data_IF_574110088465
#
_entry.id   IF_574110088465
#
_cell.length_a   1.000
_cell.length_b   1.000
_cell.length_c   1.000
_cell.angle_alpha   90.00
_cell.angle_beta   90.00
_cell.angle_gamma   90.00
#
_symmetry.space_group_name_H-M   'P 1'
#
loop_
_entity.id
_entity.type
_entity.pdbx_description
1 polymer ?
#
# COMPACT_ATOMS: atom_id res chain seq x y z
N UNK A 1 22.27 -27.82 -95.50
CA UNK A 1 21.51 -28.58 -95.41
C UNK A 1 21.92 -28.75 -93.81
N UNK A 2 21.10 -27.57 -92.95
CA UNK A 2 20.03 -28.42 -91.82
C UNK A 2 20.58 -29.29 -90.88
N UNK A 3 20.16 -28.85 -89.37
CA UNK A 3 19.93 -29.70 -88.11
C UNK A 3 21.06 -29.15 -87.38
N UNK A 4 21.10 -29.53 -86.29
CA UNK A 4 19.62 -29.09 -85.04
C UNK A 4 19.60 -29.27 -83.97
N UNK A 5 19.25 -28.77 -82.45
CA UNK A 5 18.53 -29.14 -81.33
C UNK A 5 19.97 -30.16 -80.83
N UNK A 6 20.13 -29.24 -79.50
CA UNK A 6 19.63 -29.47 -78.14
C UNK A 6 19.47 -30.83 -77.77
N UNK A 7 19.73 -30.93 -76.16
CA UNK A 7 19.57 -31.50 -74.84
C UNK A 7 20.95 -32.05 -73.98
N UNK A 8 20.76 -31.11 -72.82
CA UNK A 8 20.84 -32.01 -71.31
C UNK A 8 22.31 -33.49 -71.40
N UNK A 9 22.35 -33.03 -70.42
CA UNK A 9 22.36 -32.51 -69.43
C UNK A 9 23.52 -33.78 -68.57
N UNK A 10 24.23 -32.96 -66.87
CA UNK A 10 24.64 -33.52 -65.74
C UNK A 10 26.06 -33.71 -66.09
N UNK A 11 26.68 -32.46 -64.78
CA UNK A 11 27.74 -32.82 -63.66
C UNK A 11 28.18 -33.86 -63.75
N UNK A 12 30.02 -33.81 -62.97
CA UNK A 12 30.46 -32.50 -61.91
C UNK A 12 31.66 -32.09 -62.18
N UNK A 13 31.76 -31.10 -61.10
CA UNK A 13 32.20 -30.36 -60.23
C UNK A 13 33.68 -30.79 -59.70
N UNK A 14 34.26 -29.56 -60.22
CA UNK A 14 35.63 -29.42 -59.10
C UNK A 14 37.49 -30.17 -59.20
N UNK A 15 38.17 -29.79 -59.97
CA UNK A 15 38.93 -29.20 -58.53
C UNK A 15 40.61 -28.44 -58.62
N UNK A 16 40.70 -27.51 -59.95
CA UNK A 16 41.91 -26.77 -60.06
C UNK A 16 42.21 -25.73 -59.77
N UNK A 17 42.60 -24.91 -58.33
CA UNK A 17 43.11 -23.45 -58.49
C UNK A 17 44.50 -23.49 -58.44
N UNK A 18 45.01 -22.82 -59.59
CA UNK A 18 46.31 -22.43 -59.66
C UNK A 18 46.53 -21.34 -60.88
N UNK A 19 46.94 -19.90 -60.14
CA UNK A 19 47.40 -18.78 -60.57
C UNK A 19 47.90 -17.80 -59.49
N UNK A 20 48.72 -18.17 -58.68
CA UNK A 20 49.55 -17.15 -58.01
C UNK A 20 50.06 -16.17 -59.06
N UNK A 21 50.32 -14.92 -58.44
CA UNK A 21 50.94 -13.73 -59.29
C UNK A 21 50.11 -13.16 -60.14
N UNK A 22 50.00 -11.89 -59.47
CA UNK A 22 49.46 -10.59 -59.69
C UNK A 22 48.51 -9.82 -59.10
N UNK A 23 47.91 -10.37 -57.98
CA UNK A 23 46.91 -9.35 -57.23
C UNK A 23 48.02 -9.23 -55.53
N UNK A 24 48.95 -8.42 -55.77
CA UNK A 24 49.77 -8.38 -54.41
C UNK A 24 49.92 -6.76 -53.97
N UNK A 25 49.12 -6.06 -54.38
CA UNK A 25 49.58 -4.71 -54.05
C UNK A 25 48.44 -3.80 -53.89
N UNK A 26 47.09 -4.08 -54.12
CA UNK A 26 45.93 -3.59 -53.97
C UNK A 26 44.93 -4.16 -52.63
N UNK A 27 45.57 -5.00 -51.56
CA UNK A 27 44.70 -5.75 -50.63
C UNK A 27 45.43 -5.62 -49.68
N UNK A 28 46.42 -4.85 -49.33
CA UNK A 28 46.71 -4.55 -48.18
C UNK A 28 46.14 -3.26 -47.22
N UNK A 29 45.23 -2.62 -48.05
CA UNK A 29 45.11 -0.93 -47.09
C UNK A 29 43.40 -0.86 -46.86
N UNK A 30 42.86 -2.43 -46.87
CA UNK A 30 41.41 -2.16 -45.92
C UNK A 30 41.41 -2.41 -44.55
N UNK A 31 42.53 -2.70 -44.09
CA UNK A 31 42.26 -3.41 -41.92
C UNK A 31 42.53 -1.93 -41.06
N UNK A 32 43.27 -1.09 -41.96
CA UNK A 32 43.08 0.08 -40.91
C UNK A 32 41.45 1.00 -40.63
N UNK A 33 40.61 0.69 -40.13
CA UNK A 33 39.70 0.90 -39.68
C UNK A 33 40.11 2.37 -38.81
N UNK A 34 39.61 3.23 -39.29
CA UNK A 34 40.15 4.54 -37.80
C UNK A 34 39.53 3.85 -36.95
N UNK A 35 40.44 3.36 -35.46
CA UNK A 35 39.91 3.18 -34.15
C UNK A 35 40.21 4.49 -33.79
N UNK A 36 39.56 5.69 -33.71
CA UNK A 36 39.32 6.58 -33.33
C UNK A 36 38.53 6.51 -31.81
N UNK A 37 39.28 5.59 -30.87
CA UNK A 37 38.18 5.91 -29.59
C UNK A 37 39.04 7.25 -29.31
N UNK A 38 38.72 8.45 -29.46
CA UNK A 38 39.06 9.70 -28.56
C UNK A 38 37.93 9.57 -27.20
N UNK A 39 39.34 9.38 -26.51
CA UNK A 39 38.61 9.37 -24.99
C UNK A 39 38.25 10.86 -24.37
N UNK A 40 37.23 11.19 -24.73
CA UNK A 40 36.97 12.48 -24.07
C UNK A 40 36.83 12.23 -22.51
N UNK A 41 37.52 13.40 -22.21
CA UNK A 41 37.55 13.31 -20.55
C UNK A 41 35.87 13.62 -20.53
N UNK A 42 35.14 12.45 -19.61
CA UNK A 42 33.40 12.38 -19.10
C UNK A 42 33.44 13.74 -18.44
N UNK A 43 33.10 14.93 -19.50
CA UNK A 43 32.58 15.72 -18.64
C UNK A 43 31.00 16.20 -17.83
N UNK A 44 30.86 15.54 -16.69
CA UNK A 44 29.68 15.89 -15.95
C UNK A 44 28.98 17.38 -16.37
N UNK A 45 28.20 17.49 -16.52
CA UNK A 45 27.20 18.80 -16.60
C UNK A 45 27.02 19.55 -18.34
N UNK A 46 27.80 18.40 -19.54
CA UNK A 46 28.05 19.07 -20.52
C UNK A 46 26.91 18.95 -21.54
N UNK A 47 25.56 18.14 -20.96
CA UNK A 47 24.90 17.94 -21.69
C UNK A 47 24.59 16.48 -22.92
N UNK A 48 25.55 16.25 -22.72
CA UNK A 48 25.48 15.20 -23.53
C UNK A 48 26.56 13.72 -22.90
N UNK A 49 25.21 12.86 -22.51
CA UNK A 49 25.47 11.70 -21.93
C UNK A 49 26.27 10.69 -22.65
N UNK A 50 28.03 10.57 -21.88
CA UNK A 50 28.67 9.88 -22.45
C UNK A 50 29.01 8.43 -21.97
N UNK A 51 30.22 8.05 -22.30
CA UNK A 51 30.51 6.01 -22.04
C UNK A 51 31.14 6.48 -20.76
N UNK A 52 30.26 6.10 -19.44
CA UNK A 52 30.65 6.34 -18.39
C UNK A 52 29.73 6.97 -16.98
N UNK A 53 28.41 7.56 -17.94
CA UNK A 53 27.86 8.50 -17.23
C UNK A 53 26.70 7.73 -17.43
N UNK A 54 25.65 8.16 -16.10
CA UNK A 54 24.42 7.67 -15.90
C UNK A 54 23.07 8.13 -16.47
N UNK A 55 23.85 9.65 -16.49
CA UNK A 55 22.63 10.37 -17.07
C UNK A 55 24.10 12.26 -17.04
N UNK A 56 22.57 13.08 -18.15
CA UNK A 56 23.65 14.82 -17.78
C UNK A 56 22.81 15.26 -17.80
N UNK A 57 22.94 16.22 -16.92
CA UNK A 57 21.54 17.05 -16.92
C UNK A 57 20.18 16.22 -16.90
N UNK A 58 19.71 17.15 -17.66
CA UNK A 58 18.22 17.02 -18.30
C UNK A 58 18.38 16.08 -19.51
N UNK A 59 19.13 14.91 -19.58
CA UNK A 59 19.24 13.48 -20.55
C UNK A 59 19.26 12.50 -20.41
N UNK A 60 17.79 12.25 -19.77
CA UNK A 60 17.15 11.27 -19.01
C UNK A 60 16.48 10.32 -19.96
N UNK A 61 17.05 9.12 -20.22
CA UNK A 61 16.12 8.00 -21.00
C UNK A 61 15.09 7.65 -20.34
N UNK A 62 13.64 7.75 -20.24
CA UNK A 62 12.83 7.14 -19.56
C UNK A 62 12.49 5.24 -19.49
N UNK A 63 13.28 5.10 -21.18
CA UNK A 63 12.92 4.06 -20.96
C UNK A 63 14.11 2.90 -20.06
N UNK A 64 15.14 3.58 -19.31
CA UNK A 64 16.28 2.91 -18.91
C UNK A 64 16.65 3.59 -17.41
N UNK A 65 16.37 4.99 -17.21
CA UNK A 65 16.55 5.89 -16.23
C UNK A 65 15.44 6.13 -15.46
N UNK A 66 14.40 5.38 -15.66
CA UNK A 66 12.50 5.90 -15.00
C UNK A 66 13.15 5.01 -13.17
N UNK A 67 12.36 5.41 -12.41
CA UNK A 67 11.81 4.61 -10.91
C UNK A 67 11.58 3.27 -10.83
N UNK A 68 10.72 3.02 -12.12
CA UNK A 68 10.52 1.47 -12.30
C UNK A 68 11.79 0.70 -12.73
N UNK A 69 12.39 1.62 -13.72
CA UNK A 69 13.77 0.82 -14.18
C UNK A 69 14.86 0.54 -12.90
N UNK A 70 14.92 1.07 -12.50
CA UNK A 70 15.70 1.28 -10.95
C UNK A 70 15.21 0.61 -10.13
N UNK A 71 14.06 0.17 -10.42
CA UNK A 71 13.38 -0.76 -8.93
C UNK A 71 12.90 -0.16 -8.24
N UNK A 72 12.46 1.41 -8.28
CA UNK A 72 12.36 2.50 -7.17
C UNK A 72 10.51 3.10 -7.35
N UNK A 73 10.01 2.08 -7.85
CA UNK A 73 8.61 2.46 -8.42
C UNK A 73 8.13 3.26 -9.22
N UNK A 74 7.50 4.59 -8.77
CA UNK A 74 6.59 5.66 -9.34
C UNK A 74 7.70 6.60 -8.88
N UNK A 75 7.79 8.28 -9.53
CA UNK A 75 8.28 9.54 -9.45
C UNK A 75 8.75 9.99 -10.67
N UNK A 76 9.71 10.85 -10.37
CA UNK A 76 10.62 11.45 -10.98
C UNK A 76 12.22 11.50 -10.67
N UNK A 77 12.90 11.25 -11.60
CA UNK A 77 14.63 10.65 -11.34
C UNK A 77 15.25 12.48 -12.07
N UNK A 78 16.32 12.62 -11.37
CA UNK A 78 16.94 13.84 -11.37
C UNK A 78 18.43 13.69 -11.89
N UNK A 79 19.23 14.13 -12.44
CA UNK A 79 21.01 13.82 -12.22
C UNK A 79 21.36 14.71 -11.41
N UNK A 80 22.49 14.18 -11.01
CA UNK A 80 23.38 14.76 -9.81
C UNK A 80 24.58 15.13 -10.57
N UNK A 81 25.13 16.71 -10.26
CA UNK A 81 26.26 17.21 -10.16
C UNK A 81 27.39 15.93 -10.81
N UNK A 82 27.65 14.87 -10.44
CA UNK A 82 28.46 13.99 -10.60
C UNK A 82 28.09 12.87 -11.59
N UNK A 83 26.85 13.01 -12.55
CA UNK A 83 26.51 12.61 -13.44
C UNK A 83 25.98 11.05 -12.91
N UNK A 84 25.65 10.88 -11.69
CA UNK A 84 24.83 9.99 -11.24
C UNK A 84 23.12 10.09 -11.28
N UNK A 85 22.45 9.08 -11.11
CA UNK A 85 21.23 9.23 -11.37
C UNK A 85 20.74 9.56 -9.58
N UNK A 86 19.81 10.74 -9.60
CA UNK A 86 19.05 10.89 -8.41
C UNK A 86 17.61 10.38 -8.43
N UNK A 87 17.60 9.53 -7.50
CA UNK A 87 16.16 8.63 -6.97
C UNK A 87 15.41 8.96 -5.56
N UNK A 88 16.10 10.06 -5.41
CA UNK A 88 15.24 10.53 -3.84
C UNK A 88 14.05 10.77 -4.40
N UNK A 89 13.69 11.30 -5.35
CA UNK A 89 12.42 11.32 -5.74
C UNK A 89 11.34 10.33 -6.26
N UNK A 90 12.01 8.85 -6.62
CA UNK A 90 11.36 8.02 -6.71
C UNK A 90 10.62 7.13 -5.30
N UNK A 91 9.51 6.74 -5.82
CA UNK A 91 8.62 6.35 -4.31
C UNK A 91 9.11 4.82 -3.73
N UNK A 92 10.04 4.47 -4.36
CA UNK A 92 10.37 2.90 -3.91
C UNK A 92 11.11 2.39 -2.39
N UNK A 93 10.66 3.78 -1.25
CA UNK A 93 10.52 3.39 -0.32
C UNK A 93 9.44 3.00 0.30
N UNK A 94 7.89 3.09 -0.53
CA UNK A 94 6.20 2.97 -0.39
C UNK A 94 6.17 1.99 -1.78
N UNK A 95 6.58 0.93 -1.15
CA UNK A 95 6.12 -0.57 -2.87
C UNK A 95 5.01 -0.34 -2.29
N UNK A 96 3.73 -0.04 -1.38
CA UNK A 96 2.48 -0.32 -1.29
C UNK A 96 1.74 1.06 -0.65
N UNK A 97 0.55 1.13 -1.01
CA UNK A 97 -0.28 2.39 -0.40
C UNK A 97 -0.92 1.82 1.35
N UNK A 98 -0.63 1.89 2.44
CA UNK A 98 -1.09 1.72 3.35
C UNK A 98 -3.52 2.36 4.07
N UNK A 99 -3.21 3.17 3.26
CA UNK A 99 -3.92 4.19 3.17
C UNK A 99 -5.57 3.60 2.39
N UNK A 100 -5.06 2.80 0.94
CA UNK A 100 -6.01 2.64 0.36
C UNK A 100 -5.66 0.97 0.68
N UNK A 101 -4.76 0.18 1.04
CA UNK A 101 -4.69 -1.17 1.20
C UNK A 101 -3.92 -1.55 -0.64
N UNK A 102 -3.62 -0.70 -1.67
CA UNK A 102 -3.45 -1.13 -2.86
C UNK A 102 -1.90 -1.32 -3.04
N UNK A 103 -1.46 -2.06 -4.39
CA UNK A 103 -0.52 -2.44 -4.99
C UNK A 103 0.18 -4.03 -3.90
N UNK A 104 -0.71 -4.65 -3.30
CA UNK A 104 -0.10 -5.71 -2.64
C UNK A 104 -1.19 -6.60 -3.82
N UNK A 105 0.10 -7.46 -4.16
CA UNK A 105 -0.59 -8.94 -4.49
C UNK A 105 -0.91 -10.03 -3.62
N UNK A 106 -1.48 -11.02 -4.09
CA UNK A 106 -1.57 -12.36 -3.41
C UNK A 106 -2.85 -12.41 -2.35
N UNK A 107 -3.36 -11.73 -2.19
CA UNK A 107 -4.03 -11.16 -0.74
C UNK A 107 -3.45 -10.96 0.21
N UNK A 108 -2.38 -10.15 0.12
CA UNK A 108 -1.56 -9.61 1.11
C UNK A 108 -2.43 -8.09 1.09
N UNK A 109 -2.03 -7.52 2.59
CA UNK A 109 -1.94 -6.08 3.00
C UNK A 109 -0.65 -5.17 3.05
N UNK A 110 -0.71 -4.06 3.00
CA UNK A 110 0.09 -2.15 3.03
C UNK A 110 0.10 -2.39 4.51
N UNK A 111 1.02 -2.46 5.43
CA UNK A 111 1.56 -2.17 6.27
C UNK A 111 2.53 -0.97 6.58
N UNK A 112 2.58 0.45 6.88
CA UNK A 112 3.46 1.26 7.34
C UNK A 112 3.96 0.71 8.19
N UNK A 113 5.64 0.73 8.22
CA UNK A 113 6.06 0.58 9.76
C UNK A 113 7.02 1.86 10.24
N UNK A 114 6.86 2.16 10.93
CA UNK A 114 7.71 3.84 11.51
C UNK A 114 8.84 3.25 12.09
N UNK A 115 9.38 2.92 12.25
CA UNK A 115 10.51 2.59 13.13
C UNK A 115 11.70 2.20 11.97
N UNK A 116 11.08 1.95 10.95
CA UNK A 116 12.34 1.82 9.76
C UNK A 116 11.67 3.07 8.12
N UNK A 117 11.06 3.35 8.11
CA UNK A 117 10.54 4.39 7.13
C UNK A 117 10.11 3.67 5.89
N UNK A 118 9.62 2.48 6.03
CA UNK A 118 9.12 1.25 4.89
C UNK A 118 7.47 0.93 5.11
N UNK A 119 7.11 0.78 3.63
CA UNK A 119 5.64 0.05 3.27
C UNK A 119 6.60 -1.52 3.46
N UNK A 120 5.81 -2.69 3.42
CA UNK A 120 5.91 -3.81 3.02
C UNK A 120 4.09 -4.22 3.18
N UNK A 121 4.25 -5.16 2.02
CA UNK A 121 3.22 -6.17 1.57
C UNK A 121 3.13 -7.49 2.75
N UNK A 122 2.49 -7.42 3.78
CA UNK A 122 2.16 -8.57 4.88
C UNK A 122 0.97 -9.36 4.43
N UNK A 123 0.95 -10.90 5.06
CA UNK A 123 -0.27 -11.05 5.58
C UNK A 123 -1.18 -10.25 6.49
N UNK A 124 -2.68 -10.85 6.19
CA UNK A 124 -3.30 -9.78 7.12
C UNK A 124 -2.98 -10.21 8.88
N UNK A 125 -3.33 -9.03 9.35
CA UNK A 125 -2.90 -9.15 10.78
C UNK A 125 -4.41 -8.47 11.75
N UNK A 126 -4.82 -8.99 12.83
CA UNK A 126 -5.79 -9.61 13.37
C UNK A 126 -6.08 -8.76 14.57
N UNK A 127 -5.08 -7.84 15.17
CA UNK A 127 -5.28 -7.13 16.20
C UNK A 127 -6.30 -5.68 16.08
N UNK A 128 -7.00 -4.97 16.99
CA UNK A 128 -7.85 -4.03 16.48
C UNK A 128 -6.93 -2.80 17.08
N UNK A 129 -7.37 -1.70 16.93
CA UNK A 129 -7.55 -0.76 17.42
C UNK A 129 -7.40 -0.44 18.99
N UNK A 130 -6.27 0.06 20.12
CA UNK A 130 -6.45 -0.01 21.13
C UNK A 130 -5.65 -1.00 21.69
N UNK A 131 -5.61 -1.96 21.35
CA UNK A 131 -5.13 -3.27 21.52
C UNK A 131 -3.33 -2.92 21.21
N UNK A 132 -2.48 -3.64 22.51
CA UNK A 132 -1.16 -4.10 22.36
C UNK A 132 -0.29 -4.59 20.40
N UNK A 133 0.69 -3.79 20.19
CA UNK A 133 1.60 -4.49 18.80
C UNK A 133 2.47 -4.36 19.06
N UNK A 134 3.28 -5.28 18.70
CA UNK A 134 4.78 -5.33 18.20
C UNK A 134 5.64 -4.59 17.10
N UNK A 135 4.15 -5.03 15.58
CA UNK A 135 4.46 -4.11 14.87
C UNK A 135 3.57 -3.77 14.12
N UNK A 136 3.47 -3.00 12.98
CA UNK A 136 2.26 -2.43 12.29
C UNK A 136 1.31 -3.63 11.38
N UNK A 137 1.71 -4.79 10.87
CA UNK A 137 1.75 -6.14 10.32
C UNK A 137 0.77 -6.60 11.46
N UNK A 138 0.85 -6.45 13.00
CA UNK A 138 -0.08 -7.58 13.90
C UNK A 138 -1.26 -6.90 13.75
N UNK A 139 -2.06 -5.44 13.20
CA UNK A 139 -3.34 -5.03 13.37
C UNK A 139 -3.87 -5.36 12.19
N UNK A 140 -5.13 -5.20 12.41
CA UNK A 140 -5.71 -5.45 11.14
C UNK A 140 -5.49 -4.62 10.09
N UNK A 141 -5.48 -4.47 8.48
CA UNK A 141 -5.47 -4.15 7.50
C UNK A 141 -5.84 -2.30 8.08
N UNK A 142 -4.96 -1.38 7.02
CA UNK A 142 -4.77 0.17 7.48
C UNK A 142 -4.84 0.43 8.61
N UNK A 143 -3.97 -0.38 9.47
CA UNK A 143 -3.66 0.37 10.99
C UNK A 143 -2.53 0.31 11.08
N UNK A 144 -1.72 1.18 12.20
CA UNK A 144 -0.26 1.29 12.13
C UNK A 144 -0.22 0.94 13.75
N UNK A 145 1.00 0.65 14.03
CA UNK A 145 1.57 0.17 15.57
C UNK A 145 1.98 1.37 16.01
N UNK A 146 1.62 2.18 16.82
CA UNK A 146 2.79 3.54 17.77
C UNK A 146 2.56 3.18 18.98
N UNK A 147 3.65 3.27 19.26
CA UNK A 147 4.01 3.28 20.61
C UNK A 147 3.52 1.83 21.41
N UNK A 148 3.69 0.59 20.90
CA UNK A 148 3.38 -0.70 21.21
C UNK A 148 1.06 -0.54 20.74
N UNK A 149 0.97 0.48 20.64
CA UNK A 149 -0.55 0.39 19.96
C UNK A 149 -1.30 0.06 18.95
N UNK A 150 -2.20 -0.48 18.36
CA UNK A 150 -2.45 -0.22 16.91
C UNK A 150 -3.87 0.93 17.22
N UNK A 151 -3.28 1.53 15.76
CA UNK A 151 -4.18 2.46 15.60
C UNK A 151 -4.47 2.62 14.19
N UNK A 152 -5.85 3.31 14.14
CA UNK A 152 -6.22 3.56 12.53
C UNK A 152 -5.00 4.52 11.61
N UNK A 153 -5.05 4.49 10.75
CA UNK A 153 -4.09 4.87 9.55
C UNK A 153 -4.70 5.84 9.19
N UNK A 154 -4.24 7.23 8.97
CA UNK A 154 -5.01 8.32 7.89
C UNK A 154 -3.96 9.16 7.41
N UNK A 155 -4.68 9.65 6.49
CA UNK A 155 -4.17 10.97 6.12
C UNK A 155 -4.62 12.40 6.13
N UNK A 156 -4.14 12.79 6.61
CA UNK A 156 -4.41 14.97 6.75
C UNK A 156 -5.98 14.95 6.64
N UNK A 157 -6.90 15.17 7.46
CA UNK A 157 -8.09 15.69 7.61
C UNK A 157 -9.03 15.25 8.29
N UNK A 158 -10.29 14.24 7.90
CA UNK A 158 -11.24 13.89 8.88
C UNK A 158 -11.24 12.31 8.47
N UNK A 159 -10.19 12.09 7.85
CA UNK A 159 -10.25 10.48 7.82
C UNK A 159 -10.09 9.61 9.04
N UNK A 160 -10.40 9.86 10.24
CA UNK A 160 -10.75 9.04 11.37
C UNK A 160 -12.47 9.01 11.52
N UNK A 161 -12.36 8.07 12.41
CA UNK A 161 -13.87 7.23 12.08
C UNK A 161 -14.87 8.13 13.13
N UNK A 162 -14.01 9.57 14.18
CA UNK A 162 -14.96 10.65 14.62
C UNK A 162 -13.92 11.61 14.09
N UNK A 163 -15.07 12.34 14.24
CA UNK A 163 -14.88 13.94 13.88
C UNK A 163 -13.27 14.90 14.49
N UNK A 164 -12.47 13.65 14.77
CA UNK A 164 -10.58 13.89 15.38
C UNK A 164 -10.41 13.88 14.06
N UNK A 165 -9.08 14.80 13.53
CA UNK A 165 -8.21 15.27 13.08
C UNK A 165 -6.83 14.10 13.37
N UNK A 166 -6.54 13.88 12.10
CA UNK A 166 -5.24 12.84 12.22
C UNK A 166 -4.03 13.56 13.17
N UNK A 167 -4.03 12.78 14.29
CA UNK A 167 -3.42 13.38 15.03
C UNK A 167 -1.50 13.17 15.10
N UNK A 168 -0.53 13.63 14.89
CA UNK A 168 0.84 13.69 14.30
C UNK A 168 0.73 14.25 13.26
N UNK A 169 0.36 15.59 12.58
CA UNK A 169 0.56 16.40 11.17
C UNK A 169 1.86 17.14 11.49
N UNK A 170 2.94 16.68 12.39
CA UNK A 170 4.17 17.27 12.40
C UNK A 170 5.11 16.50 13.07
N UNK A 171 4.80 15.02 12.61
CA UNK A 171 5.56 14.08 13.45
C UNK A 171 6.51 13.30 12.61
N UNK A 172 7.04 13.95 11.62
CA UNK A 172 8.49 13.16 10.80
C UNK A 172 8.12 12.39 9.88
N UNK A 173 6.80 11.74 10.20
CA UNK A 173 6.04 10.93 8.96
C UNK A 173 6.02 11.46 7.48
N UNK A 174 6.64 10.44 6.68
CA UNK A 174 6.70 10.89 5.15
C UNK A 174 5.18 11.05 4.59
N UNK A 175 4.98 11.56 3.71
CA UNK A 175 3.95 12.19 3.18
C UNK A 175 3.05 13.01 4.09
N UNK A 176 1.81 13.46 4.14
CA UNK A 176 0.42 13.57 4.68
C UNK A 176 0.44 12.72 5.80
N UNK A 177 0.58 11.54 6.04
CA UNK A 177 0.55 10.50 6.53
C UNK A 177 0.80 10.92 7.93
N UNK A 178 -0.11 9.80 8.80
CA UNK A 178 -0.76 9.81 10.65
C UNK A 178 -1.46 9.01 10.86
N UNK A 179 -1.95 9.14 12.29
CA UNK A 179 -3.00 8.10 12.89
C UNK A 179 -3.48 8.61 13.57
N UNK A 180 -4.96 8.06 13.72
CA UNK A 180 -6.23 8.79 14.56
C UNK A 180 -5.47 8.17 15.87
N UNK A 181 -5.70 9.63 16.97
CA UNK A 181 -5.73 9.09 17.86
C UNK A 181 -7.13 8.15 18.48
N UNK A 182 -6.26 6.88 19.66
CA UNK A 182 -7.02 6.24 20.36
C UNK A 182 -8.27 6.77 20.96
N UNK A 183 -9.51 5.92 20.34
CA UNK A 183 -10.74 6.18 21.37
C UNK A 183 -10.30 6.09 23.02
N UNK A 184 -10.69 7.27 23.61
CA UNK A 184 -10.38 6.93 25.03
C UNK A 184 -11.33 5.20 25.48
N UNK A 185 -10.31 5.02 26.16
CA UNK A 185 -10.23 3.75 26.86
C UNK A 185 -11.52 2.87 27.46
N UNK A 186 -12.45 2.52 26.92
CA UNK A 186 -13.75 2.64 27.18
C UNK A 186 -13.51 1.71 28.93
N UNK A 187 -14.65 2.31 29.80
CA UNK A 187 -14.80 1.27 31.12
C UNK A 187 -15.14 -0.13 31.01
N UNK A 188 -15.54 -0.87 29.99
CA UNK A 188 -16.34 -1.91 29.59
C UNK A 188 -16.65 -1.99 27.57
N UNK A 189 -16.56 -3.29 27.09
CA UNK A 189 -17.09 -3.42 26.00
C UNK A 189 -18.64 -3.43 25.82
N UNK A 190 -19.42 -2.65 25.64
CA UNK A 190 -21.47 -3.00 25.46
C UNK A 190 -21.51 -4.59 24.14
N UNK A 191 -20.71 -4.39 22.92
CA UNK A 191 -20.65 -5.68 22.34
C UNK A 191 -19.80 -6.98 22.69
N UNK A 192 -18.68 -7.07 23.01
CA UNK A 192 -18.45 -8.00 23.88
C UNK A 192 -18.56 -8.64 24.86
N UNK A 193 -19.19 -7.37 25.69
CA UNK A 193 -19.69 -8.17 27.30
C UNK A 193 -18.57 -7.78 28.03
N UNK A 194 -17.39 -7.45 27.89
CA UNK A 194 -16.10 -7.51 29.01
C UNK A 194 -15.79 -6.47 29.59
N UNK A 195 -14.86 -6.40 30.33
CA UNK A 195 -14.73 -5.16 31.45
C UNK A 195 -15.41 -4.80 32.57
N UNK A 196 -16.28 -5.62 32.89
CA UNK A 196 -17.19 -5.74 33.92
C UNK A 196 -17.09 -6.78 34.47
N UNK A 197 -17.14 -7.47 36.21
CA UNK A 197 -17.18 -8.36 37.00
C UNK A 197 -18.27 -8.36 37.75
N UNK A 198 -18.58 -9.85 37.04
CA UNK A 198 -20.13 -10.03 37.30
C UNK A 198 -21.33 -8.90 36.45
N UNK A 199 -21.37 -8.02 36.31
CA UNK A 199 -22.25 -7.14 35.59
C UNK A 199 -22.17 -6.76 34.43
N UNK A 200 -23.05 -6.19 33.24
CA UNK A 200 -22.70 -6.23 31.83
C UNK A 200 -22.86 -4.57 31.44
N UNK A 201 -22.15 -4.52 30.58
CA UNK A 201 -21.50 -3.38 29.85
C UNK A 201 -22.75 -2.32 29.10
N UNK A 202 -23.58 -1.50 29.29
CA UNK A 202 -24.34 -0.64 28.95
C UNK A 202 -24.02 0.77 28.69
N UNK A 203 -24.53 1.18 27.84
CA UNK A 203 -24.68 2.78 27.68
C UNK A 203 -25.79 3.99 28.78
N UNK A 204 -25.08 4.32 29.66
CA UNK A 204 -25.87 4.41 30.92
C UNK A 204 -26.31 5.54 31.32
N UNK A 205 -26.42 6.36 29.84
CA UNK A 205 -26.42 8.37 29.68
C UNK A 205 -26.93 7.97 28.33
N UNK A 206 -27.63 9.25 27.83
CA UNK A 206 -28.15 9.93 26.96
C UNK A 206 -26.72 10.39 26.07
N UNK A 207 -25.38 10.81 26.62
CA UNK A 207 -24.57 11.27 26.12
C UNK A 207 -23.44 10.13 26.15
N UNK A 208 -24.28 8.69 25.70
CA UNK A 208 -23.42 7.83 25.03
C UNK A 208 -22.01 6.72 26.27
N UNK A 209 -22.32 7.40 27.64
CA UNK A 209 -21.21 7.00 28.42
C UNK A 209 -21.42 5.42 28.59
N UNK A 210 -20.42 4.57 28.97
CA UNK A 210 -20.26 3.32 29.26
C UNK A 210 -20.02 2.88 30.86
N UNK A 211 -20.75 1.95 31.22
CA UNK A 211 -20.59 1.81 32.66
C UNK A 211 -21.25 0.09 32.67
N UNK A 212 -20.62 -0.22 33.68
CA UNK A 212 -21.11 -1.35 34.33
C UNK A 212 -22.22 -1.21 35.24
N UNK A 213 -23.52 -1.85 34.66
CA UNK A 213 -24.72 -2.40 35.50
C UNK A 213 -25.12 -3.67 35.60
N UNK A 214 -26.11 -3.73 36.30
CA UNK A 214 -26.52 -5.50 36.61
C UNK A 214 -27.42 -5.39 35.31
N UNK A 215 -27.31 -7.28 34.91
CA UNK A 215 -27.76 -7.60 33.42
C UNK A 215 -29.22 -7.57 33.58
N UNK A 216 -29.64 -7.36 32.60
CA UNK A 216 -31.53 -7.46 32.63
C UNK A 216 -31.53 -8.50 31.55
N UNK A 217 -32.82 -8.18 31.26
CA UNK A 217 -33.60 -9.77 30.40
C UNK A 217 -34.22 -9.26 29.39
N UNK A 218 -34.09 -8.02 29.02
CA UNK A 218 -34.91 -7.60 27.34
C UNK A 218 -34.82 -8.10 26.17
N UNK A 219 -35.32 -8.54 25.13
CA UNK A 219 -35.30 -9.38 23.92
C UNK A 219 -35.00 -8.47 22.98
N UNK A 220 -34.02 -8.78 21.82
CA UNK A 220 -34.35 -8.39 20.67
C UNK A 220 -35.76 -7.75 20.09
N UNK A 221 -35.51 -6.81 19.98
CA UNK A 221 -36.74 -5.94 19.34
C UNK A 221 -37.77 -5.48 20.63
N UNK A 222 -37.75 -6.00 21.77
CA UNK A 222 -38.88 -4.88 22.81
C UNK A 222 -38.80 -4.13 22.94
N UNK A 223 -39.74 -3.57 23.34
CA UNK A 223 -40.00 -2.02 23.77
C UNK A 223 -39.12 -1.83 25.22
N UNK A 224 -38.59 -0.42 25.08
CA UNK A 224 -37.42 -0.39 26.47
C UNK A 224 -38.01 1.25 26.30
N UNK A 225 -37.27 1.77 27.16
CA UNK A 225 -38.06 3.51 28.03
C UNK A 225 -37.04 3.78 28.50
N UNK A 226 -35.61 3.19 28.70
CA UNK A 226 -34.69 3.68 29.59
C UNK A 226 -33.20 3.48 28.77
N UNK A 227 -32.52 4.47 29.69
CA UNK A 227 -30.49 4.04 28.82
C UNK A 227 -30.55 2.51 29.73
N UNK A 228 -29.76 2.22 28.52
CA UNK A 228 -29.57 0.38 28.92
C UNK A 228 -30.21 -0.61 29.76
N UNK A 229 -30.61 -0.58 30.65
CA UNK A 229 -30.43 -2.19 31.83
C UNK A 229 -31.36 -2.17 31.64
N UNK A 230 -32.28 -2.50 30.26
CA UNK A 230 -33.86 -3.48 30.20
C UNK A 230 -33.34 -4.12 29.28
N UNK A 231 -32.31 -4.05 28.40
CA UNK A 231 -32.41 -4.76 27.39
C UNK A 231 -30.99 -5.70 27.81
N UNK A 232 -31.22 -7.23 27.34
CA UNK A 232 -30.11 -8.26 27.79
C UNK A 232 -28.52 -7.57 27.14
N UNK A 233 -27.70 -8.21 27.97
CA UNK A 233 -26.38 -7.71 27.31
C UNK A 233 -25.79 -8.32 26.18
N UNK A 234 -25.24 -7.14 25.52
CA UNK A 234 -25.28 -6.90 24.36
C UNK A 234 -26.09 -6.32 23.26
N UNK A 235 -27.51 -5.67 23.89
CA UNK A 235 -28.48 -5.45 23.31
C UNK A 235 -27.98 -3.70 23.75
N UNK A 236 -28.94 -2.67 23.07
CA UNK A 236 -28.95 -1.31 23.69
C UNK A 236 -30.39 -0.57 22.95
N UNK A 237 -31.18 0.00 24.06
CA UNK A 237 -32.02 0.79 23.66
C UNK A 237 -31.84 2.30 23.05
N UNK A 238 -32.82 1.91 21.27
CA UNK A 238 -32.25 3.35 20.63
C UNK A 238 -33.50 3.88 20.87
N UNK A 239 -32.93 5.37 21.08
CA UNK A 239 -34.31 6.17 21.26
C UNK A 239 -35.06 6.18 23.01
N UNK A 240 -35.41 7.63 23.83
CA UNK A 240 -35.68 7.76 24.57
C UNK A 240 -37.30 7.56 24.80
N UNK A 241 -37.99 7.52 23.67
CA UNK A 241 -39.39 7.68 24.06
C UNK A 241 -40.03 6.64 22.73
N UNK A 242 -40.17 5.37 23.38
CA UNK A 242 -40.92 3.89 23.02
C UNK A 242 -39.79 3.00 22.15
N UNK A 243 -38.40 3.29 22.40
CA UNK A 243 -37.09 2.60 21.71
C UNK A 243 -37.75 0.95 21.71
N UNK A 244 -36.96 0.67 21.07
CA UNK A 244 -36.44 -1.22 21.12
C UNK A 244 -35.44 -1.26 21.22
N UNK A 245 -34.99 -2.89 22.19
CA UNK A 245 -33.95 -3.68 22.38
C UNK A 245 -32.92 -3.83 20.73
N UNK A 246 -32.57 -3.35 20.51
CA UNK A 246 -31.31 -4.13 19.44
C UNK A 246 -30.12 -4.44 19.50
N UNK A 247 -29.35 -4.91 18.84
CA UNK A 247 -27.75 -5.70 18.66
C UNK A 247 -26.88 -4.39 18.50
N UNK A 248 -25.93 -4.33 19.08
CA UNK A 248 -24.78 -3.55 18.82
C UNK A 248 -23.84 -4.42 18.08
N UNK A 249 -22.90 -3.39 17.40
CA UNK A 249 -21.93 -4.13 16.31
C UNK A 249 -20.22 -3.10 16.63
N UNK A 250 -19.27 -3.70 16.11
CA UNK A 250 -18.48 -3.03 16.01
C UNK A 250 -17.95 -3.62 14.34
N UNK A 251 -18.52 -4.61 13.92
CA UNK A 251 -18.08 -4.76 12.60
C UNK A 251 -19.66 -5.39 11.92
N UNK A 252 -19.72 -5.53 10.62
CA UNK A 252 -20.79 -6.66 10.08
C UNK A 252 -20.55 -8.49 10.68
N UNK A 253 -19.27 -8.61 11.27
CA UNK A 253 -19.41 -9.82 12.42
C UNK A 253 -20.32 -10.14 12.95
N UNK A 254 -20.28 -9.29 13.98
CA UNK A 254 -21.32 -8.51 15.21
C UNK A 254 -22.78 -9.29 14.74
N UNK A 255 -23.31 -9.22 13.42
CA UNK A 255 -24.69 -9.43 12.52
C UNK A 255 -24.72 -10.58 12.18
N UNK A 256 -25.44 -11.40 12.81
CA UNK A 256 -26.18 -12.63 12.16
C UNK A 256 -27.63 -12.96 12.30
N UNK A 257 -28.29 -12.58 11.26
CA UNK A 257 -28.26 -12.10 9.86
C UNK A 257 -28.24 -10.89 10.18
N UNK A 258 -27.22 -10.34 9.33
CA UNK A 258 -27.45 -8.63 9.15
C UNK A 258 -26.05 -8.20 8.41
N UNK A 259 -25.85 -6.91 8.45
CA UNK A 259 -24.98 -6.05 8.84
C UNK A 259 -25.13 -5.17 9.65
N UNK A 260 -23.56 -4.42 9.86
CA UNK A 260 -23.60 -3.54 10.82
C UNK A 260 -24.01 -1.99 10.40
N UNK A 261 -24.50 -1.41 11.04
CA UNK A 261 -24.83 0.15 10.75
C UNK A 261 -24.74 1.34 11.32
N UNK A 262 -23.28 1.80 11.52
CA UNK A 262 -22.89 2.62 12.59
C UNK A 262 -23.48 4.18 11.56
N UNK A 263 -24.18 4.38 10.91
CA UNK A 263 -25.26 5.57 10.67
C UNK A 263 -26.34 6.03 11.13
N UNK A 264 -27.16 4.77 11.66
CA UNK A 264 -28.39 4.63 11.78
C UNK A 264 -28.51 5.70 13.25
N UNK A 265 -27.49 5.45 14.15
CA UNK A 265 -27.67 5.84 15.41
C UNK A 265 -26.17 6.73 15.72
N UNK A 266 -25.92 7.82 16.33
CA UNK A 266 -25.06 8.91 16.86
C UNK A 266 -24.63 7.82 18.13
N UNK A 267 -24.10 6.92 17.95
CA UNK A 267 -22.96 6.19 18.91
C UNK A 267 -22.10 6.56 19.06
N UNK A 268 -21.45 6.62 20.47
CA UNK A 268 -20.07 6.95 20.47
C UNK A 268 -18.97 5.69 20.29
N UNK A 269 -17.91 6.42 19.30
CA UNK A 269 -17.16 5.16 19.51
C UNK A 269 -17.19 4.21 18.13
N UNK A 270 -17.66 5.10 17.08
CA UNK A 270 -18.12 3.69 16.09
C UNK A 270 -18.38 2.99 16.10
N UNK A 271 -19.43 2.56 16.90
CA UNK A 271 -20.27 1.80 17.28
C UNK A 271 -21.32 1.90 16.28
N UNK A 272 -21.82 0.56 15.71
CA UNK A 272 -23.10 0.47 15.09
C UNK A 272 -24.56 -0.25 15.49
N UNK A 273 -25.24 -0.55 14.75
CA UNK A 273 -26.33 -1.46 15.18
C UNK A 273 -26.44 -2.50 14.18
N UNK A 274 -27.02 -3.72 14.35
CA UNK A 274 -27.42 -4.70 13.51
C UNK A 274 -28.61 -4.65 13.03
N UNK A 275 -29.03 -4.47 11.47
CA UNK A 275 -30.10 -4.31 10.77
C UNK A 275 -30.00 -5.56 9.89
#
# INVERSE_FOLDING_TARGET
MIRSHSRSEEVPVMLRFQKSFLVACCALVLSSGCQSRAEYPSNCGDGVRQSGEACDGDELDPARDSCAKNGMGDGTVSCNDDCTLDLSMCTGQYDCDPLTNDRCDNGKFCYYEPGSDVTACESEGNRLVGTSCGRSRDCQPQHVCVEGTCHEFCSSGTDCNINDTCSGSGGGWPMDWSYCPLPPALPCDPVAQTGCDGDACYFVSTSGTLGCLPASSGELGSACSMSGTYCKPGLQCTNPTGGNCVKLCWSSDDCTPGSCNTTMVTLPYGLGVCL
#
